data_IF_523968660418
#
_entry.id   IF_523968660418
#
_cell.length_a   1.000
_cell.length_b   1.000
_cell.length_c   1.000
_cell.angle_alpha   90.00
_cell.angle_beta   90.00
_cell.angle_gamma   90.00
#
_symmetry.space_group_name_H-M   'P 1'
#
loop_
_entity.id
_entity.type
_entity.pdbx_description
1 polymer ?
#
# COMPACT_ATOMS: atom_id res chain seq x y z
N UNK A 1 -27.31 2.65 -23.79
CA UNK A 1 -25.55 2.17 -23.99
C UNK A 1 -24.44 2.51 -22.94
N UNK A 2 -24.20 2.02 -22.32
CA UNK A 2 -22.93 2.52 -21.24
C UNK A 2 -22.51 1.12 -20.49
N UNK A 3 -21.82 1.15 -20.18
CA UNK A 3 -20.96 -0.66 -19.69
C UNK A 3 -21.88 -0.63 -18.56
N UNK A 4 -21.94 -2.27 -17.91
CA UNK A 4 -21.96 -2.91 -16.74
C UNK A 4 -20.47 -2.75 -16.56
N UNK A 5 -19.99 -1.61 -15.43
CA UNK A 5 -18.56 -2.28 -15.04
C UNK A 5 -19.62 -3.69 -14.15
N UNK A 6 -19.12 -5.00 -13.95
CA UNK A 6 -19.37 -6.23 -13.42
C UNK A 6 -19.36 -5.92 -12.16
N UNK A 7 -20.55 -5.83 -11.37
CA UNK A 7 -20.68 -5.68 -9.85
C UNK A 7 -19.53 -6.52 -9.40
N UNK A 8 -18.59 -6.03 -8.74
CA UNK A 8 -17.44 -7.01 -8.17
C UNK A 8 -18.26 -7.02 -6.49
N UNK A 9 -18.21 -7.98 -6.66
CA UNK A 9 -18.38 -8.78 -5.81
C UNK A 9 -17.44 -9.16 -4.66
N UNK A 10 -17.60 -8.43 -3.19
CA UNK A 10 -17.30 -8.60 -2.01
C UNK A 10 -15.78 -9.81 -2.00
N UNK A 11 -14.95 -9.99 -2.37
CA UNK A 11 -13.98 -11.21 -1.80
C UNK A 11 -14.30 -11.52 -0.44
N UNK A 12 -14.41 -12.48 0.01
CA UNK A 12 -14.59 -13.52 1.33
C UNK A 12 -13.14 -13.14 2.31
N UNK A 13 -12.94 -12.08 2.86
CA UNK A 13 -12.08 -12.16 3.70
C UNK A 13 -11.51 -12.72 4.59
N UNK A 14 -10.92 -13.42 5.27
CA UNK A 14 -11.26 -14.08 6.41
C UNK A 14 -10.55 -13.15 7.56
N UNK A 15 -9.47 -12.29 7.33
CA UNK A 15 -9.51 -10.90 8.03
C UNK A 15 -9.79 -9.52 7.15
N UNK A 16 -10.77 -8.89 7.60
CA UNK A 16 -10.87 -7.74 7.16
C UNK A 16 -9.98 -6.50 7.17
N UNK A 17 -9.97 -6.21 6.23
CA UNK A 17 -8.63 -5.37 5.50
C UNK A 17 -9.28 -3.76 6.16
N UNK A 18 -8.07 -2.94 6.89
CA UNK A 18 -8.92 -1.53 7.11
C UNK A 18 -8.10 -0.85 6.39
N UNK A 19 -7.35 -1.11 6.00
CA UNK A 19 -6.36 0.05 4.68
C UNK A 19 -4.66 -0.63 4.90
N UNK A 20 -4.13 0.47 4.30
CA UNK A 20 -2.53 0.57 4.51
C UNK A 20 -2.24 1.15 5.81
N UNK A 21 -1.30 0.09 6.62
CA UNK A 21 -0.70 0.59 7.56
C UNK A 21 0.79 1.68 7.38
N UNK A 22 1.64 0.90 6.47
CA UNK A 22 2.52 1.36 5.93
C UNK A 22 3.04 0.79 4.49
N UNK A 23 3.71 1.21 3.68
CA UNK A 23 4.78 0.19 2.60
C UNK A 23 6.46 0.82 2.91
N UNK A 24 6.91 -0.08 2.77
CA UNK A 24 8.39 -0.11 2.81
C UNK A 24 8.81 -0.05 1.37
N UNK A 25 9.76 1.19 1.20
CA UNK A 25 10.37 1.54 -0.01
C UNK A 25 11.64 1.77 0.07
N UNK A 26 12.18 1.34 -0.57
CA UNK A 26 13.94 1.81 -0.95
C UNK A 26 14.32 2.30 -2.34
N UNK A 27 15.51 2.99 -2.35
CA UNK A 27 15.51 4.01 -3.56
C UNK A 27 15.25 5.29 -2.98
N UNK A 28 15.93 6.40 -3.78
CA UNK A 28 15.77 8.18 -3.55
C UNK A 28 14.89 8.46 -2.93
N UNK A 29 14.97 8.99 -1.40
CA UNK A 29 14.14 9.49 -0.81
C UNK A 29 13.53 11.02 -0.88
N UNK A 30 14.66 11.59 -1.48
CA UNK A 30 14.17 12.92 -1.65
C UNK A 30 13.87 13.16 -3.80
N UNK A 31 13.97 12.51 -4.15
CA UNK A 31 13.13 12.07 -5.40
C UNK A 31 11.89 11.81 -5.17
N UNK A 32 11.66 10.60 -4.67
CA UNK A 32 10.62 10.47 -4.44
C UNK A 32 9.72 11.35 -3.21
N UNK A 33 10.05 11.87 -2.49
CA UNK A 33 9.30 13.07 -1.87
C UNK A 33 8.94 14.02 -2.66
N UNK A 34 9.74 14.99 -3.58
CA UNK A 34 9.91 15.92 -4.45
C UNK A 34 8.28 15.57 -5.54
N UNK A 35 8.36 14.06 -5.90
CA UNK A 35 7.61 13.62 -6.75
C UNK A 35 6.17 13.59 -6.47
N UNK A 36 6.11 13.08 -4.80
CA UNK A 36 4.38 13.05 -4.12
C UNK A 36 4.24 14.26 -3.91
N UNK A 37 5.05 15.42 -3.67
CA UNK A 37 4.39 16.70 -3.71
C UNK A 37 3.74 16.89 -2.48
N UNK A 38 2.92 17.26 -2.10
CA UNK A 38 1.51 17.65 -0.96
C UNK A 38 1.19 16.15 -0.41
N UNK A 39 1.30 14.94 -1.11
CA UNK A 39 0.50 13.81 -1.05
C UNK A 39 1.03 12.95 0.56
N UNK A 40 0.97 13.01 1.35
CA UNK A 40 1.58 11.79 2.53
C UNK A 40 1.14 10.32 2.44
N UNK A 41 1.72 9.38 2.04
CA UNK A 41 1.71 7.72 1.99
C UNK A 41 2.57 7.71 3.10
N UNK A 42 2.11 6.63 4.27
CA UNK A 42 3.01 6.28 5.12
C UNK A 42 4.42 4.96 4.69
N UNK A 43 5.22 6.14 4.64
CA UNK A 43 6.36 5.08 3.69
C UNK A 43 7.11 5.13 5.10
N UNK A 44 8.16 3.87 5.28
CA UNK A 44 8.99 3.59 5.56
C UNK A 44 10.30 3.03 4.93
N UNK A 45 11.57 4.32 5.06
CA UNK A 45 12.49 3.89 3.81
C UNK A 45 13.46 3.21 4.38
N UNK A 46 13.66 2.14 3.70
CA UNK A 46 14.64 1.09 4.27
C UNK A 46 15.59 1.41 3.34
N UNK A 47 16.64 -0.01 3.45
CA UNK A 47 18.03 0.14 2.67
C UNK A 47 17.78 -0.68 1.37
N UNK A 48 18.91 -0.88 0.59
CA UNK A 48 18.27 -1.93 -1.05
C UNK A 48 18.23 -1.51 -2.00
N UNK A 49 17.97 -1.93 -3.19
CA UNK A 49 17.97 -1.54 -4.25
C UNK A 49 16.79 -1.00 -4.48
N UNK A 50 16.13 0.08 -5.45
CA UNK A 50 15.06 0.78 -5.53
C UNK A 50 13.74 -0.06 -5.64
N UNK A 51 12.60 0.08 -5.45
CA UNK A 51 11.46 -0.52 -5.02
C UNK A 51 11.03 -1.34 -3.86
N UNK A 52 9.54 -1.50 -3.63
CA UNK A 52 8.49 -1.84 -2.50
C UNK A 52 9.45 -3.06 -2.15
N UNK A 53 9.66 -2.98 -1.39
CA UNK A 53 10.15 -3.99 -0.34
C UNK A 53 8.97 -5.09 0.61
N UNK A 54 8.07 -4.13 0.92
CA UNK A 54 6.78 -4.68 1.72
C UNK A 54 5.52 -3.92 1.88
N UNK A 55 4.49 -4.57 2.21
CA UNK A 55 3.18 -3.63 2.48
C UNK A 55 2.90 -4.55 3.67
N UNK A 56 3.07 -3.33 4.99
CA UNK A 56 1.54 -3.53 6.04
C UNK A 56 0.41 -3.25 5.52
N UNK A 57 -0.30 -4.06 5.56
CA UNK A 57 -1.91 -4.26 5.40
C UNK A 57 -2.20 -4.21 7.00
N UNK A 58 -2.74 -3.27 7.22
CA UNK A 58 -3.81 -2.79 8.59
C UNK A 58 -4.85 -4.05 8.13
N UNK A 59 -5.44 -4.29 9.80
CA UNK A 59 -6.78 -5.52 9.57
C UNK A 59 -7.11 -4.95 11.03
N UNK A 60 -8.62 -5.65 11.47
CA UNK A 60 -9.21 -5.52 12.83
C UNK A 60 -8.02 -6.44 13.75
N UNK A 61 -7.72 -7.44 13.35
CA UNK A 61 -6.83 -8.55 13.78
C UNK A 61 -5.56 -8.09 14.31
N UNK A 62 -4.64 -7.07 13.86
CA UNK A 62 -3.27 -6.64 13.38
C UNK A 62 -2.72 -6.44 12.18
N UNK A 63 -1.45 -6.51 11.84
CA UNK A 63 -0.89 -6.02 10.32
C UNK A 63 -0.65 -7.39 9.57
N UNK A 64 -0.78 -7.55 8.65
CA UNK A 64 -0.51 -8.43 7.81
C UNK A 64 0.84 -7.94 6.75
N UNK A 65 2.18 -8.69 6.60
CA UNK A 65 2.99 -8.33 5.79
C UNK A 65 2.84 -8.76 4.57
N UNK A 66 2.73 -7.87 3.74
CA UNK A 66 2.98 -8.69 1.98
C UNK A 66 4.81 -8.35 1.59
N UNK A 67 5.56 -9.06 1.27
CA UNK A 67 6.38 -9.39 0.53
C UNK A 67 6.86 -9.72 -0.60
#
# INVERSE_FOLDING_TARGET
MSLCCAAQRPADHRVKPVGIEYIELAGDRKATEEWMGTEALPLRWVEGPPGIKAVGIKTESGTIVMR
#
